data_IF_623001262143
#
_entry.id   IF_623001262143
#
_cell.length_a   1.000
_cell.length_b   1.000
_cell.length_c   1.000
_cell.angle_alpha   90.00
_cell.angle_beta   90.00
_cell.angle_gamma   90.00
#
_symmetry.space_group_name_H-M   'P 1'
#
loop_
_entity.id
_entity.type
_entity.pdbx_description
1 polymer ?
#
# COMPACT_ATOMS: atom_id res chain seq x y z
N UNK A 1 -11.25 16.89 6.77
CA UNK A 1 -11.42 15.28 5.60
C UNK A 1 -10.63 14.17 6.63
N UNK A 2 -11.82 13.19 6.95
CA UNK A 2 -10.85 12.10 7.64
C UNK A 2 -9.49 11.31 6.91
N UNK A 3 -8.20 11.38 7.65
CA UNK A 3 -7.45 10.85 7.45
C UNK A 3 -8.10 9.12 7.22
N UNK A 4 -8.54 8.19 6.04
CA UNK A 4 -8.75 7.07 6.20
C UNK A 4 -7.24 6.18 6.38
N UNK A 5 -7.03 5.96 7.47
CA UNK A 5 -6.10 5.16 8.16
C UNK A 5 -6.38 3.76 8.11
N UNK A 6 -5.78 2.60 6.81
CA UNK A 6 -6.49 1.20 6.14
C UNK A 6 -5.49 0.46 7.42
N UNK A 7 -5.79 -0.89 7.65
CA UNK A 7 -4.70 -1.86 7.74
C UNK A 7 -5.66 -3.10 7.06
N UNK A 8 -4.06 -3.51 6.75
CA UNK A 8 -4.36 -4.82 6.02
C UNK A 8 -3.11 -5.90 6.73
N UNK A 9 -3.56 -6.93 6.88
CA UNK A 9 -3.31 -7.86 7.08
C UNK A 9 -2.78 -8.81 5.59
N UNK A 10 -1.15 -8.93 5.28
CA UNK A 10 -1.14 -10.28 4.19
C UNK A 10 -1.76 -11.40 4.23
N UNK A 11 -1.82 -11.89 3.01
CA UNK A 11 -2.47 -13.31 3.18
C UNK A 11 -2.33 -14.10 3.22
N UNK A 12 -0.98 -14.18 4.07
CA UNK A 12 -0.89 -15.39 5.07
C UNK A 12 -0.98 -14.96 6.67
N UNK A 13 -1.30 -14.08 6.72
CA UNK A 13 -1.37 -13.32 8.40
C UNK A 13 0.11 -13.27 9.19
N UNK A 14 0.90 -13.28 8.27
CA UNK A 14 2.17 -13.22 9.33
C UNK A 14 3.22 -11.42 9.16
N UNK A 15 2.24 -10.65 8.06
CA UNK A 15 2.45 -9.08 8.54
C UNK A 15 1.41 -8.22 8.22
N UNK A 16 1.26 -7.05 8.86
CA UNK A 16 0.38 -5.80 8.76
C UNK A 16 0.67 -4.54 8.23
N UNK A 17 0.18 -4.18 7.25
CA UNK A 17 0.35 -3.31 6.49
C UNK A 17 -0.27 -1.89 6.89
N UNK A 18 -0.19 -0.90 7.37
CA UNK A 18 -0.87 0.53 7.92
C UNK A 18 -0.64 1.53 7.04
N UNK A 19 -1.72 1.79 5.98
CA UNK A 19 -1.85 3.17 5.70
C UNK A 19 -1.72 4.54 6.82
N UNK A 20 -1.26 5.85 6.20
CA UNK A 20 -0.93 7.20 6.98
C UNK A 20 -1.28 8.21 6.11
N UNK A 21 -1.16 9.38 6.45
CA UNK A 21 -0.92 10.07 5.68
C UNK A 21 0.64 10.76 5.28
N UNK A 22 1.68 10.20 6.05
CA UNK A 22 2.57 9.89 5.27
C UNK A 22 3.39 9.06 4.39
N UNK A 23 2.45 7.83 4.61
CA UNK A 23 3.10 6.91 4.06
C UNK A 23 2.23 5.89 4.43
N UNK A 24 3.28 4.18 4.08
CA UNK A 24 3.33 3.26 4.53
C UNK A 24 3.82 2.48 5.62
N UNK A 25 3.67 1.95 6.48
CA UNK A 25 4.02 1.10 7.35
C UNK A 25 3.90 -0.34 7.46
N UNK A 26 4.54 -1.07 7.49
CA UNK A 26 4.81 -2.56 7.56
C UNK A 26 5.04 -3.26 9.07
N UNK A 27 4.49 -4.24 9.54
CA UNK A 27 4.52 -4.83 10.87
C UNK A 27 4.37 -6.08 10.61
N UNK A 28 5.65 -7.17 11.22
CA UNK A 28 5.72 -8.09 11.66
C UNK A 28 4.75 -8.34 12.67
N UNK A 29 3.99 -9.41 12.08
CA UNK A 29 3.45 -10.06 13.40
C UNK A 29 4.02 -10.61 14.66
N UNK A 30 4.51 -11.80 13.69
CA UNK A 30 5.88 -12.37 14.81
C UNK A 30 7.04 -12.07 15.89
N UNK A 31 7.28 -11.19 15.29
CA UNK A 31 8.38 -10.03 15.89
C UNK A 31 7.90 -9.16 16.27
N UNK A 32 6.78 -8.38 16.67
CA UNK A 32 5.95 -7.75 17.29
C UNK A 32 6.37 -6.05 16.70
N UNK A 33 7.46 -5.90 15.66
CA UNK A 33 7.71 -4.43 15.45
C UNK A 33 7.14 -4.09 13.71
N UNK A 34 7.93 -2.80 13.65
CA UNK A 34 7.80 -2.28 12.61
C UNK A 34 9.48 -3.01 11.59
N UNK A 35 8.88 -3.47 10.19
CA UNK A 35 9.84 -3.96 9.40
C UNK A 35 10.17 -3.00 8.41
N UNK A 36 9.40 -2.42 8.08
CA UNK A 36 9.35 -1.25 6.78
C UNK A 36 8.63 0.36 7.15
N UNK A 37 9.04 1.28 6.71
CA UNK A 37 8.23 2.21 6.56
C UNK A 37 8.36 3.29 5.17
N UNK A 38 7.57 3.99 4.65
CA UNK A 38 7.59 4.08 3.37
C UNK A 38 7.42 5.84 3.27
N UNK A 39 7.63 6.70 3.31
CA UNK A 39 7.56 8.21 3.24
C UNK A 39 7.38 8.41 1.73
N UNK A 40 5.83 7.96 1.15
CA UNK A 40 5.53 8.26 -0.40
C UNK A 40 4.13 9.21 -0.39
N UNK A 41 4.04 10.18 0.45
CA UNK A 41 2.43 10.79 1.04
C UNK A 41 1.21 10.25 1.34
N UNK A 42 0.25 11.04 1.43
CA UNK A 42 -0.88 10.11 1.87
C UNK A 42 -1.47 8.78 0.85
N UNK A 43 -1.54 7.91 1.47
CA UNK A 43 -2.18 6.58 1.16
C UNK A 43 -3.44 6.31 1.84
N UNK A 44 -4.38 5.81 0.78
CA UNK A 44 -5.78 5.33 1.26
C UNK A 44 -5.66 3.72 1.43
N UNK A 45 -5.10 2.98 0.37
CA UNK A 45 -5.20 2.01 0.60
C UNK A 45 -3.66 1.16 0.09
N UNK A 46 -3.47 0.17 0.93
CA UNK A 46 -2.31 -0.51 0.51
C UNK A 46 -2.22 -1.76 0.76
N UNK A 47 -1.78 -2.43 -0.44
CA UNK A 47 -1.86 -4.63 -0.21
C UNK A 47 -0.57 -4.66 -0.26
N UNK A 48 -0.59 -5.75 0.19
CA UNK A 48 0.92 -6.53 -0.14
C UNK A 48 0.88 -8.25 -1.14
N UNK A 49 1.81 -8.32 -1.88
CA UNK A 49 1.92 -9.60 -1.92
C UNK A 49 2.53 -10.59 -0.89
N UNK A 50 2.01 -11.24 -0.25
CA UNK A 50 2.39 -12.03 0.83
C UNK A 50 3.31 -11.48 1.24
N UNK A 51 5.44 -12.09 1.45
CA UNK A 51 5.99 -11.38 1.92
C UNK A 51 6.91 -11.15 1.24
N UNK A 52 6.41 -10.56 -0.24
CA UNK A 52 7.60 -9.82 -0.26
C UNK A 52 7.80 -9.06 -0.96
N UNK A 53 8.66 -8.32 -1.73
CA UNK A 53 9.03 -6.33 -1.80
C UNK A 53 7.49 -5.39 -2.52
N UNK A 54 6.89 -6.63 -3.24
CA UNK A 54 5.66 -6.17 -4.28
C UNK A 54 4.46 -5.09 -3.08
N UNK A 55 3.96 -3.93 -3.23
CA UNK A 55 3.17 -3.49 -2.69
C UNK A 55 2.17 -2.98 -4.03
N UNK A 56 0.88 -2.79 -3.40
CA UNK A 56 -0.52 -2.16 -4.19
C UNK A 56 -1.00 -1.04 -3.26
N UNK A 57 -0.52 0.19 -3.96
CA UNK A 57 -0.97 1.29 -3.46
C UNK A 57 -2.03 2.38 -3.88
N UNK A 58 -2.64 2.74 -3.55
CA UNK A 58 -4.01 3.63 -3.60
C UNK A 58 -3.81 5.42 -3.26
N UNK A 59 -3.38 6.46 -3.82
CA UNK A 59 -3.33 7.27 -2.98
C UNK A 59 -4.83 8.06 -2.07
N UNK A 60 -4.57 9.20 -0.98
CA UNK A 60 -5.88 9.22 -0.57
C UNK A 60 -6.54 10.50 -0.89
N UNK A 61 -5.83 10.80 -2.14
CA UNK A 61 -7.00 12.44 -3.26
C UNK A 61 -6.37 13.75 -2.29
N UNK A 62 -5.61 13.56 -1.08
CA UNK A 62 -4.94 15.00 -0.85
C UNK A 62 -4.49 16.34 -1.52
N UNK A 63 -3.65 15.27 -2.45
CA UNK A 63 -2.74 16.44 -3.54
C UNK A 63 -2.97 15.63 -5.05
N UNK A 64 -2.63 16.48 -5.98
CA UNK A 64 -3.11 15.98 -7.42
C UNK A 64 -2.59 14.83 -7.90
N UNK A 65 -0.88 14.69 -7.37
CA UNK A 65 -0.39 12.99 -7.68
C UNK A 65 -1.04 12.04 -6.78
N UNK A 66 -2.05 12.10 -5.68
CA UNK A 66 -2.11 10.93 -5.27
C UNK A 66 -3.45 11.13 -5.05
N UNK A 67 -4.24 10.96 -6.43
CA UNK A 67 -5.51 11.10 -6.55
C UNK A 67 -6.05 9.30 -6.38
N UNK A 68 -7.11 9.11 -5.52
CA UNK A 68 -7.83 7.66 -5.36
C UNK A 68 -7.98 6.60 -6.70
N UNK A 69 -7.92 7.30 -7.79
CA UNK A 69 -8.11 6.72 -9.08
C UNK A 69 -6.68 6.16 -9.50
N UNK A 70 -5.22 6.36 -9.15
CA UNK A 70 -4.48 5.39 -9.34
C UNK A 70 -4.00 4.54 -8.62
N UNK A 71 -3.69 3.51 -9.08
CA UNK A 71 -3.40 2.36 -8.32
C UNK A 71 -1.36 2.42 -8.59
N UNK A 72 -0.64 2.22 -7.82
CA UNK A 72 0.69 2.39 -7.76
C UNK A 72 1.51 0.66 -7.55
N UNK A 73 2.02 -0.07 -8.17
CA UNK A 73 3.01 -1.43 -7.71
C UNK A 73 4.45 -0.79 -7.72
N UNK A 74 4.66 -0.77 -6.22
CA UNK A 74 6.03 -0.33 -5.60
C UNK A 74 6.70 -1.41 -5.00
N UNK A 75 8.03 -1.48 -5.69
CA UNK A 75 8.84 -2.15 -5.16
C UNK A 75 9.95 -1.94 -3.90
N UNK A 76 9.54 -2.28 -2.80
CA UNK A 76 10.08 -1.71 -1.68
C UNK A 76 12.16 -2.16 -1.55
N UNK A 77 12.15 -3.71 -2.42
CA UNK A 77 13.80 -3.55 -2.58
C UNK A 77 14.64 -2.39 -3.23
N UNK A 78 14.01 -2.21 -4.53
CA UNK A 78 14.44 -1.17 -5.75
C UNK A 78 14.17 0.49 -5.19
N UNK A 79 13.08 0.27 -3.91
CA UNK A 79 12.44 1.55 -3.64
C UNK A 79 12.19 2.23 -4.73
N UNK A 80 11.57 1.92 -6.03
CA UNK A 80 10.48 2.51 -7.18
C UNK A 80 9.64 1.59 -7.35
N UNK A 81 8.99 2.52 -8.08
CA UNK A 81 7.58 2.54 -8.71
C UNK A 81 7.70 1.57 -10.15
N UNK A 82 7.30 0.50 -9.61
CA UNK A 82 7.01 -0.98 -10.76
C UNK A 82 6.33 -0.24 -12.16
N UNK A 83 5.17 0.15 -11.90
CA UNK A 83 3.78 0.05 -12.62
C UNK A 83 2.92 1.63 -12.25
N UNK A 84 2.15 1.96 -12.84
CA UNK A 84 1.26 2.30 -12.31
C UNK A 84 -0.28 2.41 -13.44
N UNK A 85 -0.90 2.92 -12.74
CA UNK A 85 -2.90 1.86 -13.33
C UNK A 85 -3.58 3.05 -13.33
N UNK A 86 -4.04 4.08 -13.96
CA UNK A 86 -4.77 4.97 -14.08
C UNK A 86 -6.55 4.06 -14.29
N UNK A 87 -7.40 5.00 -13.18
CA UNK A 87 -8.77 4.14 -13.27
C UNK A 87 -9.50 5.35 -13.61
N UNK A 88 -11.35 5.03 -14.35
CA UNK A 88 -12.26 6.43 -14.42
C UNK A 88 -12.46 6.88 -12.77
N UNK A 89 -12.52 5.82 -12.42
CA UNK A 89 -13.18 6.38 -10.83
C UNK A 89 -12.43 6.25 -10.09
N UNK A 90 -12.89 6.27 -8.40
CA UNK A 90 -11.86 5.52 -7.40
C UNK A 90 -11.69 4.44 -6.86
N UNK A 91 -10.50 4.05 -6.61
CA UNK A 91 -10.25 2.76 -6.38
C UNK A 91 -10.49 1.99 -4.67
N UNK A 92 -11.18 1.59 -4.49
CA UNK A 92 -12.20 0.94 -3.59
C UNK A 92 -11.25 -0.39 -2.63
N UNK A 93 -11.05 -1.30 -3.40
CA UNK A 93 -10.17 -2.57 -2.97
C UNK A 93 -9.11 -2.62 -4.07
N UNK A 94 -8.15 -3.63 -3.50
CA UNK A 94 -7.40 -4.09 -4.34
C UNK A 94 -7.02 -5.44 -3.43
N UNK A 95 -6.79 -6.49 -4.66
CA UNK A 95 -6.28 -7.56 -3.69
C UNK A 95 -4.76 -8.10 -4.62
N UNK A 96 -4.32 -8.57 -4.20
CA UNK A 96 -3.22 -9.46 -4.99
C UNK A 96 -2.84 -11.02 -4.63
N UNK A 97 -2.72 -12.06 -5.85
CA UNK A 97 -2.28 -13.38 -5.80
C UNK A 97 -0.89 -13.45 -6.74
N UNK A 98 -0.24 -14.66 -6.51
CA UNK A 98 0.83 -15.05 -6.97
C UNK A 98 0.58 -16.07 -8.24
N UNK A 99 -0.28 -15.94 -8.90
CA UNK A 99 -1.45 -16.62 -9.79
C UNK A 99 -1.29 -16.22 -11.25
N UNK A 100 -0.89 -15.85 -12.29
CA UNK A 100 -0.46 -15.45 -13.50
C UNK A 100 -1.94 -15.43 -14.29
#
# INVERSE_FOLDING_TARGET
MATQCAVRFNQDASFACMCTSRGVSIYSLEGHRRVLSLDIGPVSLAEMLFCTSLLALVGAGAASSQSPRWLRLWDTASNSLVKELGFTTSVLAVALNKVR
#
